data_IF_307538131748
#
_entry.id   IF_307538131748
#
_cell.length_a   1.000
_cell.length_b   1.000
_cell.length_c   1.000
_cell.angle_alpha   90.00
_cell.angle_beta   90.00
_cell.angle_gamma   90.00
#
_symmetry.space_group_name_H-M   'P 1'
#
loop_
_entity.id
_entity.type
_entity.pdbx_description
1 polymer ?
#
# COMPACT_ATOMS: atom_id res chain seq x y z
N UNK A 1 14.32 10.97 -12.55
CA UNK A 1 13.14 11.33 -11.27
C UNK A 1 12.22 10.26 -12.40
N UNK A 2 11.68 10.95 -13.68
CA UNK A 2 10.46 10.72 -14.41
C UNK A 2 10.11 9.43 -14.86
N UNK A 3 10.78 8.32 -15.03
CA UNK A 3 10.75 6.90 -15.13
C UNK A 3 10.12 6.14 -14.06
N UNK A 4 10.37 6.10 -12.55
CA UNK A 4 9.54 5.58 -11.46
C UNK A 4 8.73 6.63 -11.51
N UNK A 5 8.15 7.83 -11.54
CA UNK A 5 6.71 8.11 -11.08
C UNK A 5 6.12 7.59 -12.51
N UNK A 6 6.00 6.98 -13.38
CA UNK A 6 5.26 6.30 -14.46
C UNK A 6 5.21 4.95 -14.04
N UNK A 7 6.25 4.73 -13.40
CA UNK A 7 6.22 2.71 -13.13
C UNK A 7 5.07 2.86 -11.95
N UNK A 8 4.46 3.63 -11.41
CA UNK A 8 3.51 4.07 -10.31
C UNK A 8 2.20 4.24 -10.71
N UNK A 9 2.03 5.03 -11.98
CA UNK A 9 1.03 5.40 -12.77
C UNK A 9 -0.55 4.83 -11.90
N UNK A 10 -1.23 5.41 -10.78
CA UNK A 10 -2.80 4.03 -10.64
C UNK A 10 -2.57 3.02 -9.95
N UNK A 11 -0.99 2.95 -9.18
CA UNK A 11 -0.48 2.37 -8.37
C UNK A 11 -0.05 3.03 -7.14
N UNK A 12 -0.22 1.89 -5.64
CA UNK A 12 0.23 2.51 -4.51
C UNK A 12 1.71 1.44 -4.11
N UNK A 13 2.81 2.84 -4.23
CA UNK A 13 4.14 2.65 -3.24
C UNK A 13 4.04 2.00 -1.99
N UNK A 14 4.60 0.98 -1.71
CA UNK A 14 4.80 0.78 0.11
C UNK A 14 6.43 0.19 0.25
N UNK A 15 6.97 0.21 1.03
CA UNK A 15 8.44 -0.21 1.40
C UNK A 15 8.09 -0.86 2.78
N UNK A 16 9.08 -2.41 2.54
CA UNK A 16 9.14 -3.13 3.98
C UNK A 16 9.62 -2.80 4.93
N UNK A 17 8.91 -2.91 6.37
CA UNK A 17 9.83 -3.01 7.47
C UNK A 17 11.05 -3.14 7.89
N UNK A 18 10.96 -4.34 7.22
CA UNK A 18 11.83 -5.78 7.59
C UNK A 18 11.77 -6.18 5.97
N UNK A 19 13.07 -6.04 5.44
CA UNK A 19 13.28 -6.47 4.36
C UNK A 19 13.85 -8.02 4.22
N UNK A 20 13.62 -8.24 5.32
CA UNK A 20 13.71 -10.30 5.62
C UNK A 20 12.30 -10.88 4.93
N UNK A 21 11.52 -9.89 5.51
CA UNK A 21 10.13 -10.53 5.02
C UNK A 21 9.54 -11.00 3.70
N UNK A 22 9.00 -11.85 4.06
CA UNK A 22 8.56 -12.69 2.50
C UNK A 22 6.90 -12.18 2.26
N UNK A 23 7.00 -11.55 1.05
CA UNK A 23 5.67 -10.92 0.55
C UNK A 23 5.49 -11.22 -0.77
N UNK A 24 4.46 -12.08 -1.26
CA UNK A 24 4.59 -12.52 -2.52
C UNK A 24 3.07 -11.71 -3.85
N UNK A 25 3.29 -11.65 -4.83
CA UNK A 25 2.49 -10.98 -5.76
C UNK A 25 0.80 -11.74 -5.12
N UNK A 26 -0.12 -10.51 -5.01
CA UNK A 26 -1.24 -11.52 -4.64
C UNK A 26 -1.91 -11.02 -3.53
N UNK A 27 -0.29 -10.93 -2.42
CA UNK A 27 -1.05 -10.54 -1.07
C UNK A 27 -1.96 -9.43 -0.73
N UNK A 28 -2.80 -9.90 0.24
CA UNK A 28 -3.48 -8.31 0.34
C UNK A 28 -3.09 -7.55 1.24
N UNK A 29 -3.33 -6.34 0.88
CA UNK A 29 -2.90 -5.11 2.06
C UNK A 29 -4.14 -4.56 2.59
N UNK A 30 -3.65 -4.82 3.62
CA UNK A 30 -4.69 -4.11 4.93
C UNK A 30 -4.31 -3.39 5.70
N UNK A 31 -4.65 -2.05 6.46
CA UNK A 31 -4.65 -1.25 7.67
C UNK A 31 -4.26 -2.24 8.90
N UNK A 32 -3.12 -1.80 9.34
CA UNK A 32 -2.34 -2.95 10.73
C UNK A 32 -3.52 -2.34 11.36
N UNK A 33 -3.91 -0.95 12.03
CA UNK A 33 -4.21 -0.52 12.99
C UNK A 33 -3.40 0.43 13.87
N UNK A 34 -1.87 0.35 13.48
CA UNK A 34 -1.24 1.62 13.90
C UNK A 34 -1.47 3.06 13.01
N UNK A 35 -1.24 3.38 14.00
CA UNK A 35 -0.84 5.51 13.98
C UNK A 35 -2.83 5.71 13.67
N UNK A 36 -3.12 6.67 12.84
CA UNK A 36 -4.07 6.90 12.82
C UNK A 36 -5.78 6.11 12.70
N UNK A 37 -5.70 5.41 11.36
CA UNK A 37 -6.45 4.53 10.80
C UNK A 37 -6.68 3.22 11.96
N UNK A 38 -8.28 2.85 11.68
CA UNK A 38 -8.80 1.68 12.17
C UNK A 38 -8.37 0.72 11.67
N UNK A 39 -7.94 -0.68 11.84
CA UNK A 39 -7.73 -2.04 11.19
C UNK A 39 -8.73 -2.59 10.63
N UNK A 40 -8.02 -3.23 9.64
CA UNK A 40 -8.73 -4.31 8.95
C UNK A 40 -9.65 -3.49 7.36
N UNK A 41 -8.97 -2.46 7.24
CA UNK A 41 -9.85 -1.48 6.04
C UNK A 41 -8.58 -2.24 4.78
N UNK A 42 -9.28 -3.06 3.67
CA UNK A 42 -8.41 -3.73 2.60
C UNK A 42 -7.98 -1.89 1.43
N UNK A 43 -6.99 -1.89 1.57
CA UNK A 43 -6.29 -1.56 0.42
C UNK A 43 -6.03 -1.38 -0.58
N UNK A 44 -5.35 -2.80 -1.07
CA UNK A 44 -5.13 -3.52 -2.28
C UNK A 44 -4.67 -4.56 -2.21
N UNK A 45 -3.95 -5.45 -3.68
CA UNK A 45 -3.02 -6.27 -3.31
C UNK A 45 -1.91 -6.35 -4.06
N UNK A 46 -0.70 -6.93 -3.45
CA UNK A 46 0.76 -6.80 -4.68
C UNK A 46 0.61 -7.22 -5.82
N UNK A 47 1.28 -5.77 -6.86
CA UNK A 47 1.56 -6.53 -7.92
C UNK A 47 2.81 -7.27 -8.14
N UNK A 48 3.84 -6.11 -7.40
CA UNK A 48 5.02 -6.22 -7.88
C UNK A 48 5.78 -6.23 -6.47
N UNK A 49 7.36 -6.89 -6.34
CA UNK A 49 7.95 -6.68 -5.58
C UNK A 49 9.58 -5.62 -6.59
N UNK A 50 9.42 -4.87 -5.65
CA UNK A 50 10.74 -4.28 -6.34
C UNK A 50 12.01 -4.39 -5.33
N UNK A 51 12.97 -5.05 -5.26
CA UNK A 51 14.42 -4.42 -4.65
C UNK A 51 15.33 -3.52 -5.39
N UNK A 52 15.50 -2.51 -4.54
CA UNK A 52 16.23 -1.34 -4.79
C UNK A 52 17.58 -1.84 -4.02
N UNK A 53 18.31 -2.37 -5.32
CA UNK A 53 19.73 -3.03 -4.68
C UNK A 53 20.93 -2.07 -4.05
N UNK A 54 20.70 -0.17 -4.05
CA UNK A 54 21.63 0.21 -4.04
C UNK A 54 20.90 0.78 -2.89
N UNK A 55 19.62 0.98 -2.06
CA UNK A 55 19.10 2.34 -1.29
C UNK A 55 18.85 0.88 0.03
N UNK A 56 19.03 -0.10 0.25
CA UNK A 56 18.61 -1.59 0.98
C UNK A 56 17.39 -1.37 1.12
N UNK A 57 16.41 -0.92 0.70
CA UNK A 57 14.45 -1.05 0.72
C UNK A 57 14.75 -2.06 -0.48
N UNK A 58 12.89 -2.78 0.03
CA UNK A 58 12.10 -3.67 -0.55
C UNK A 58 11.16 -2.63 -1.05
N UNK A 59 10.13 -2.83 -1.84
CA UNK A 59 9.29 -1.84 -2.11
C UNK A 59 8.34 -2.78 -2.74
N UNK A 60 7.12 -2.66 -2.73
CA UNK A 60 5.89 -3.59 -3.07
C UNK A 60 5.15 -2.08 -3.70
N UNK A 61 4.47 -2.69 -5.02
CA UNK A 61 3.58 -1.80 -6.26
C UNK A 61 2.57 -2.73 -5.46
N UNK A 62 1.43 -1.48 -5.45
CA UNK A 62 0.19 -2.59 -5.10
C UNK A 62 -0.82 -1.75 -6.22
N UNK A 63 -1.83 -2.53 -6.51
CA UNK A 63 -2.63 -2.46 -6.89
C UNK A 63 -4.05 -2.07 -6.34
N UNK A 64 -4.66 -0.60 -6.14
CA UNK A 64 -5.79 -0.66 -5.52
C UNK A 64 -6.77 -1.21 -5.80
N UNK A 65 -8.03 -1.74 -4.95
CA UNK A 65 -8.97 -1.97 -4.56
C UNK A 65 -9.86 -1.25 -5.49
N UNK A 66 -9.66 0.29 -5.29
CA UNK A 66 -10.86 1.13 -5.50
C UNK A 66 -10.23 1.92 -6.42
N UNK A 67 -11.06 2.23 -7.56
CA UNK A 67 -10.44 3.58 -8.39
C UNK A 67 -11.27 4.46 -8.44
N UNK A 68 -10.31 5.69 -7.20
CA UNK A 68 -10.12 7.16 -6.71
C UNK A 68 -11.04 8.14 -7.83
N UNK A 69 -10.85 7.49 -9.52
CA UNK A 69 -11.26 8.72 -10.25
C UNK A 69 -13.00 8.33 -10.18
N UNK A 70 -13.59 7.11 -9.85
CA UNK A 70 -14.97 6.78 -10.26
C UNK A 70 -15.37 6.66 -8.81
N UNK A 71 -16.09 7.80 -8.20
CA UNK A 71 -16.64 7.16 -6.69
C UNK A 71 -17.89 8.18 -6.37
N UNK A 72 -19.06 7.65 -6.35
CA UNK A 72 -19.96 7.97 -5.63
C UNK A 72 -20.71 8.27 -4.05
N UNK A 73 -20.29 7.13 -3.82
CA UNK A 73 -20.59 7.05 -2.71
C UNK A 73 -18.94 6.81 -1.21
N UNK A 74 -19.41 7.65 -0.31
CA UNK A 74 -18.06 7.58 1.11
C UNK A 74 -18.53 6.85 1.92
N UNK A 75 -17.80 6.45 2.89
CA UNK A 75 -18.37 6.30 4.39
C UNK A 75 -16.81 6.98 5.13
N UNK A 76 -16.94 7.44 6.04
CA UNK A 76 -16.22 8.53 6.61
C UNK A 76 -15.91 7.37 7.79
N UNK A 77 -14.84 6.99 8.19
CA UNK A 77 -14.35 6.27 9.18
C UNK A 77 -13.82 6.98 10.60
N UNK A 78 -14.32 6.99 12.20
CA UNK A 78 -13.22 7.66 12.34
C UNK A 78 -12.27 7.65 13.10
N UNK A 79 -10.97 8.55 13.53
CA UNK A 79 -9.91 8.06 14.11
C UNK A 79 -10.05 7.22 14.86
N UNK A 80 -9.18 5.92 15.05
CA UNK A 80 -8.79 5.23 16.38
C UNK A 80 -8.81 6.18 17.63
N UNK A 81 -9.51 6.14 18.52
CA UNK A 81 -9.38 6.35 20.31
C UNK A 81 -8.46 6.08 20.69
N UNK A 82 -7.55 7.02 21.15
CA UNK A 82 -6.59 6.67 21.85
C UNK A 82 -6.70 6.67 23.79
N UNK A 83 -7.84 5.49 23.86
CA UNK A 83 -8.26 5.64 25.47
C UNK A 83 -7.84 5.26 25.80
#
# INVERSE_FOLDING_TARGET
>A
MDYEYKDFEGYIKGYLFDINYKVLPGDIIITSGLGLYPKGIPIGSIDKIIEDKNNLLKYVKIKPYVNLKKIDKVMILNPRDFN
#
